data_IF_515780751964
#
_entry.id   IF_515780751964
#
_cell.length_a   1.000
_cell.length_b   1.000
_cell.length_c   1.000
_cell.angle_alpha   90.00
_cell.angle_beta   90.00
_cell.angle_gamma   90.00
#
_symmetry.space_group_name_H-M   'P 1'
#
loop_
_entity.id
_entity.type
_entity.pdbx_description
1 polymer ?
#
# COMPACT_ATOMS: atom_id res chain seq x y z
N UNK A 1 -22.43 23.34 -4.01
CA UNK A 1 -21.13 23.31 -3.90
C UNK A 1 -21.11 22.40 -5.15
N UNK A 2 -20.05 22.94 -6.05
CA UNK A 2 -19.44 22.01 -7.20
C UNK A 2 -18.96 20.39 -5.90
N UNK A 3 -19.75 19.58 -6.58
CA UNK A 3 -18.94 18.10 -6.34
C UNK A 3 -17.71 17.56 -7.11
N UNK A 4 -16.60 16.71 -6.54
CA UNK A 4 -15.65 16.10 -7.84
C UNK A 4 -15.95 15.77 -8.76
N UNK A 5 -17.33 14.76 -8.65
CA UNK A 5 -17.89 14.40 -10.19
C UNK A 5 -18.34 15.55 -11.22
N UNK A 6 -18.57 16.49 -10.69
CA UNK A 6 -19.14 18.16 -11.86
C UNK A 6 -17.68 18.21 -12.14
N UNK A 7 -16.90 18.34 -11.31
CA UNK A 7 -16.13 18.93 -11.92
C UNK A 7 -15.41 17.90 -12.91
N UNK A 8 -15.20 16.64 -12.42
CA UNK A 8 -14.66 15.47 -13.37
C UNK A 8 -15.46 16.24 -15.13
N UNK A 9 -16.74 15.41 -14.81
CA UNK A 9 -17.83 15.79 -16.22
C UNK A 9 -17.54 16.73 -16.92
N UNK A 10 -17.52 18.19 -16.01
CA UNK A 10 -17.17 19.33 -16.84
C UNK A 10 -15.92 19.37 -17.47
N UNK A 11 -14.71 18.65 -16.98
CA UNK A 11 -13.53 18.88 -17.54
C UNK A 11 -12.30 17.47 -18.00
N UNK A 12 -12.69 16.62 -17.91
CA UNK A 12 -12.35 15.00 -18.49
C UNK A 12 -13.07 15.00 -19.93
N UNK A 13 -13.15 16.05 -20.73
CA UNK A 13 -14.02 15.62 -21.67
C UNK A 13 -13.20 14.73 -23.24
N UNK A 14 -12.08 15.07 -23.45
CA UNK A 14 -10.85 14.68 -24.19
C UNK A 14 -9.94 14.19 -24.20
N UNK A 15 -9.41 12.85 -25.03
CA UNK A 15 -8.10 12.17 -24.83
C UNK A 15 -8.05 11.74 -23.76
N UNK A 16 -6.61 11.43 -22.82
CA UNK A 16 -6.60 10.55 -21.92
C UNK A 16 -7.69 10.75 -21.13
N UNK A 17 -8.07 11.89 -20.58
CA UNK A 17 -9.43 12.35 -19.34
C UNK A 17 -10.54 12.17 -19.33
N UNK A 18 -11.03 11.67 -20.92
CA UNK A 18 -11.76 10.92 -21.23
C UNK A 18 -11.83 10.00 -20.83
N UNK A 19 -10.87 9.19 -21.72
CA UNK A 19 -10.72 7.46 -21.11
C UNK A 19 -10.83 7.12 -19.40
N UNK A 20 -10.43 7.85 -18.44
CA UNK A 20 -10.22 7.42 -17.35
C UNK A 20 -11.72 7.79 -16.80
N UNK A 21 -12.64 9.06 -17.87
CA UNK A 21 -14.02 9.04 -17.07
C UNK A 21 -14.84 8.02 -17.73
N UNK A 22 -14.36 7.12 -18.93
CA UNK A 22 -15.13 6.27 -19.67
C UNK A 22 -14.36 5.07 -18.96
N UNK A 23 -13.78 4.59 -17.88
CA UNK A 23 -13.31 3.47 -16.87
C UNK A 23 -13.64 3.20 -16.19
N UNK A 24 -13.99 4.68 -15.54
CA UNK A 24 -14.79 3.94 -14.24
C UNK A 24 -16.25 4.05 -14.41
N UNK A 25 -16.93 4.74 -15.56
CA UNK A 25 -18.25 4.41 -15.75
C UNK A 25 -18.45 3.02 -15.97
N UNK A 26 -17.49 2.22 -17.14
CA UNK A 26 -17.53 0.59 -17.43
C UNK A 26 -17.17 0.14 -16.33
N UNK A 27 -16.40 0.71 -15.08
CA UNK A 27 -16.20 -0.34 -13.89
C UNK A 27 -17.58 -0.29 -13.00
N UNK A 28 -18.40 0.98 -12.92
CA UNK A 28 -19.51 0.82 -12.09
C UNK A 28 -20.86 -0.23 -12.96
N UNK A 29 -20.71 -0.38 -14.50
CA UNK A 29 -21.13 -0.59 -14.99
C UNK A 29 -21.57 -2.48 -15.13
N UNK A 30 -20.14 -2.57 -14.41
CA UNK A 30 -19.80 -3.62 -14.40
C UNK A 30 -20.01 -4.39 -13.13
N UNK A 31 -20.26 -3.67 -11.88
CA UNK A 31 -20.43 -3.63 -10.81
C UNK A 31 -22.40 -4.28 -10.61
N UNK A 32 -22.47 -2.95 -11.29
CA UNK A 32 -24.28 -2.97 -11.41
C UNK A 32 -25.00 -3.58 -12.10
N UNK A 33 -24.23 -4.81 -12.95
CA UNK A 33 -24.87 -5.95 -14.01
C UNK A 33 -24.01 -6.90 -13.23
N UNK A 34 -23.78 -6.99 -11.57
CA UNK A 34 -23.32 -8.15 -11.01
C UNK A 34 -22.01 -8.78 -11.40
N UNK A 35 -21.32 -7.87 -12.34
CA UNK A 35 -19.78 -8.56 -12.17
C UNK A 35 -19.40 -8.44 -10.53
N UNK A 36 -17.84 -8.91 -11.45
CA UNK A 36 -16.70 -9.38 -10.19
C UNK A 36 -15.75 -8.84 -10.57
N UNK A 37 -14.68 -7.54 -9.91
CA UNK A 37 -13.38 -6.73 -10.07
C UNK A 37 -12.80 -7.67 -8.80
N UNK A 38 -11.54 -7.42 -10.28
CA UNK A 38 -9.84 -8.68 -9.41
C UNK A 38 -8.83 -6.79 -9.26
N UNK A 39 -8.66 -6.99 -8.51
CA UNK A 39 -7.25 -5.44 -8.79
C UNK A 39 -5.89 -6.40 -8.67
N UNK A 40 -5.40 -6.26 -9.71
CA UNK A 40 -3.85 -6.60 -9.39
C UNK A 40 -3.01 -4.93 -9.50
N UNK A 41 -2.06 -5.30 -8.32
CA UNK A 41 -1.08 -4.32 -7.97
C UNK A 41 0.23 -4.87 -7.81
N UNK A 42 1.61 -3.55 -8.58
CA UNK A 42 2.70 -3.85 -8.53
C UNK A 42 2.75 -3.56 -7.65
N UNK A 43 4.56 -3.60 -6.86
CA UNK A 43 5.29 -3.49 -6.00
C UNK A 43 4.90 -2.08 -5.88
N UNK A 44 5.39 -1.28 -4.30
CA UNK A 44 5.54 -0.23 -3.76
C UNK A 44 4.23 0.62 -3.59
N UNK A 45 2.86 0.04 -3.84
CA UNK A 45 1.74 0.73 -3.95
C UNK A 45 0.83 0.98 -2.65
N UNK A 46 1.33 0.40 -1.26
CA UNK A 46 1.17 0.62 -0.44
C UNK A 46 2.00 1.52 0.10
N UNK A 47 3.31 1.96 -0.14
CA UNK A 47 3.49 3.19 -0.12
C UNK A 47 3.56 4.48 -0.77
N UNK A 48 2.59 4.03 -1.35
CA UNK A 48 1.69 5.44 -2.04
C UNK A 48 0.49 5.38 -1.88
N UNK A 49 0.51 4.84 -0.47
CA UNK A 49 -1.08 4.69 0.36
C UNK A 49 -2.53 4.57 -0.73
N UNK A 50 -2.18 3.56 -1.56
CA UNK A 50 -3.36 2.87 -2.03
C UNK A 50 -4.33 1.85 -1.44
N UNK A 51 -3.82 1.51 -0.47
CA UNK A 51 -4.59 0.57 0.47
C UNK A 51 -5.48 1.21 0.93
N UNK A 52 -5.76 2.48 1.70
CA UNK A 52 -6.80 3.53 2.46
C UNK A 52 -7.80 3.46 0.83
N UNK A 53 -7.73 3.85 0.00
CA UNK A 53 -8.78 3.85 -1.38
C UNK A 53 -9.18 2.50 -1.46
N UNK A 54 -8.39 0.97 -1.55
CA UNK A 54 -8.53 -0.14 -1.80
C UNK A 54 -9.56 -0.78 -0.79
N UNK A 55 -9.25 -0.11 0.66
CA UNK A 55 -10.11 -0.89 1.98
C UNK A 55 -11.65 -0.33 1.91
N UNK A 56 -11.11 1.10 1.11
CA UNK A 56 -12.52 1.39 1.30
C UNK A 56 -13.86 0.77 0.14
N UNK A 57 -12.86 0.48 -1.07
CA UNK A 57 -13.94 -0.15 -2.10
C UNK A 57 -13.96 -1.63 -1.60
N UNK A 58 -13.57 -2.44 -0.49
CA UNK A 58 -13.75 -3.76 -0.62
C UNK A 58 -14.78 -3.59 0.93
N UNK A 59 -14.63 -2.83 1.59
CA UNK A 59 -16.30 -2.62 2.56
C UNK A 59 -17.67 -2.18 1.83
N UNK A 60 -17.05 -1.62 0.89
CA UNK A 60 -18.43 -1.14 -0.01
C UNK A 60 -18.51 -2.57 -0.99
N UNK A 61 -17.75 -3.48 -0.98
CA UNK A 61 -18.18 -4.69 -2.20
C UNK A 61 -18.12 -4.12 -3.54
N UNK A 62 -17.28 -3.46 -4.07
CA UNK A 62 -16.53 -3.08 -4.96
C UNK A 62 -14.94 -3.64 -5.58
N UNK A 63 -14.01 -3.79 -4.98
CA UNK A 63 -13.45 -4.97 -5.05
C UNK A 63 -13.66 -6.44 -4.29
N UNK A 64 -13.44 -7.68 -4.82
CA UNK A 64 -13.90 -8.79 -4.59
C UNK A 64 -12.34 -9.70 -4.56
N UNK A 65 -11.24 -9.38 -4.51
CA UNK A 65 -9.85 -9.98 -4.80
C UNK A 65 -9.05 -8.98 -5.16
N UNK A 66 -7.73 -9.21 -4.75
CA UNK A 66 -6.47 -8.59 -5.01
C UNK A 66 -5.27 -9.63 -5.26
N UNK A 67 -4.72 -9.19 -6.17
CA UNK A 67 -3.53 -9.91 -6.64
C UNK A 67 -2.22 -9.06 -6.52
N UNK A 68 -1.69 -9.08 -5.06
CA UNK A 68 -0.33 -8.25 -5.44
C UNK A 68 0.74 -8.68 -5.29
N UNK A 69 1.93 -8.30 -4.92
CA UNK A 69 3.43 -8.85 -4.43
C UNK A 69 3.67 -8.38 -3.31
N UNK A 70 4.32 -9.38 -2.20
CA UNK A 70 4.78 -9.80 -1.15
C UNK A 70 4.97 -8.09 -0.39
N UNK A 71 5.62 -7.38 -1.14
CA UNK A 71 5.95 -5.83 -1.08
C UNK A 71 4.98 -4.95 -0.14
N UNK A 72 3.91 -5.11 -1.23
CA UNK A 72 2.58 -4.75 -0.91
C UNK A 72 2.05 -4.83 0.93
N UNK A 73 1.98 -5.93 1.31
CA UNK A 73 1.70 -6.23 2.68
C UNK A 73 2.72 -5.75 3.65
N UNK A 74 3.90 -6.14 3.46
CA UNK A 74 5.25 -5.53 4.17
C UNK A 74 4.87 -4.10 4.21
N UNK A 75 5.45 -3.20 3.16
CA UNK A 75 5.17 -1.64 3.30
C UNK A 75 3.95 -1.44 3.99
N UNK A 76 2.76 -2.19 3.98
CA UNK A 76 1.37 -1.61 5.21
C UNK A 76 1.62 -2.25 6.46
N UNK A 77 2.73 -2.53 6.97
CA UNK A 77 3.16 -2.56 8.28
C UNK A 77 4.30 -1.59 8.33
N UNK A 78 5.23 -1.42 7.62
CA UNK A 78 6.15 0.01 7.38
C UNK A 78 5.48 1.25 7.95
N UNK A 79 4.17 1.33 6.82
CA UNK A 79 3.43 2.42 7.15
C UNK A 79 2.92 2.60 8.33
N UNK A 80 2.16 1.31 8.87
CA UNK A 80 1.77 1.57 10.26
C UNK A 80 3.00 1.87 11.56
N UNK A 81 3.97 1.64 11.31
CA UNK A 81 5.23 1.65 12.63
C UNK A 81 5.92 3.08 12.28
N UNK A 82 6.38 2.92 10.95
CA UNK A 82 7.01 4.03 10.47
C UNK A 82 6.43 5.32 9.57
N UNK A 83 5.03 5.68 9.45
CA UNK A 83 5.12 6.67 8.46
C UNK A 83 5.11 7.80 8.49
N UNK A 84 5.17 8.45 9.48
CA UNK A 84 5.83 9.62 10.00
C UNK A 84 6.92 10.14 9.86
N UNK A 85 7.85 8.85 9.58
CA UNK A 85 9.60 8.81 9.31
C UNK A 85 9.69 9.02 8.24
N UNK A 86 8.97 8.66 7.27
CA UNK A 86 9.60 8.67 5.44
C UNK A 86 9.73 9.84 4.95
N UNK A 87 10.73 9.79 4.77
CA UNK A 87 11.26 11.42 4.04
C UNK A 87 11.21 10.91 2.16
N UNK A 88 10.50 12.23 2.30
CA UNK A 88 10.17 12.29 0.54
C UNK A 88 11.57 13.54 -0.01
N UNK A 89 12.05 12.72 -1.31
CA UNK A 89 13.08 13.32 -2.26
C UNK A 89 12.56 13.53 -3.60
N UNK A 90 11.85 14.66 -3.94
CA UNK A 90 10.59 15.58 -4.73
C UNK A 90 11.75 15.63 -5.85
N UNK A 91 12.91 15.57 -6.17
CA UNK A 91 14.37 16.08 -7.22
C UNK A 91 14.53 14.07 -7.33
N UNK A 92 14.40 13.19 -7.07
CA UNK A 92 14.54 11.77 -6.96
C UNK A 92 15.30 11.73 -8.48
N UNK A 93 14.51 11.79 -9.71
CA UNK A 93 15.19 11.58 -10.77
C UNK A 93 16.71 11.94 -11.40
N UNK A 94 17.16 12.81 -10.47
CA UNK A 94 18.54 14.12 -10.96
C UNK A 94 19.33 13.53 -9.92
N UNK A 95 19.42 12.35 -9.00
CA UNK A 95 20.02 11.89 -8.32
C UNK A 95 21.27 10.99 -8.69
N UNK A 96 22.46 11.26 -8.70
CA UNK A 96 23.51 10.21 -9.03
C UNK A 96 23.49 9.19 -8.21
N UNK A 97 24.59 8.24 -8.78
CA UNK A 97 25.30 7.36 -7.84
C UNK A 97 25.44 6.99 -6.57
N UNK A 98 26.14 8.73 -6.19
CA UNK A 98 26.83 9.34 -5.19
C UNK A 98 26.09 9.38 -4.41
N UNK A 99 24.70 10.21 -4.99
CA UNK A 99 23.75 10.32 -3.87
C UNK A 99 23.06 9.65 -3.19
N UNK A 100 22.33 8.74 -4.24
CA UNK A 100 22.10 7.15 -4.08
C UNK A 100 22.96 6.42 -2.51
N UNK A 101 23.87 6.33 -2.91
CA UNK A 101 24.72 5.44 -1.69
C UNK A 101 24.87 6.08 -0.59
N UNK A 102 24.68 7.69 -0.57
CA UNK A 102 24.20 8.36 0.46
C UNK A 102 23.43 7.87 1.57
N UNK A 103 22.19 7.92 0.52
CA UNK A 103 20.97 7.86 1.38
C UNK A 103 21.08 6.00 1.90
N UNK A 104 21.66 5.55 1.46
CA UNK A 104 21.95 3.80 1.98
C UNK A 104 22.87 4.02 2.82
N UNK A 105 23.97 5.56 3.05
CA UNK A 105 24.97 4.73 4.45
C UNK A 105 23.91 6.04 5.57
N UNK A 106 22.65 6.51 5.16
CA UNK A 106 21.74 7.32 6.54
C UNK A 106 20.52 6.38 6.68
N UNK A 107 20.79 4.50 6.04
CA UNK A 107 19.96 4.19 6.13
C UNK A 107 18.67 4.00 5.52
N UNK A 108 18.30 4.98 4.52
CA UNK A 108 17.11 5.10 4.17
C UNK A 108 16.82 4.06 2.54
N UNK A 109 15.65 3.29 2.69
CA UNK A 109 15.42 2.69 1.43
C UNK A 109 14.61 3.59 0.13
N UNK A 110 15.29 3.58 -0.63
CA UNK A 110 14.32 4.52 -1.52
C UNK A 110 13.41 3.92 -2.30
N UNK A 111 12.21 4.39 -2.31
CA UNK A 111 10.99 3.85 -3.54
C UNK A 111 10.42 4.82 -4.02
N UNK A 112 10.89 5.08 -5.42
CA UNK A 112 10.75 6.45 -6.28
C UNK A 112 11.13 7.65 -5.49
N UNK A 113 10.13 8.50 -5.58
CA UNK A 113 10.35 9.97 -4.39
C UNK A 113 10.17 9.43 -2.80
N UNK A 114 10.27 8.62 -2.34
CA UNK A 114 9.58 8.16 -0.78
C UNK A 114 11.41 7.31 -0.32
N UNK A 115 11.56 7.55 0.92
CA UNK A 115 12.24 6.95 1.65
C UNK A 115 11.67 6.40 2.66
N UNK A 116 11.96 4.91 3.32
CA UNK A 116 11.82 4.19 3.96
C UNK A 116 12.68 3.94 4.70
N UNK A 117 12.56 4.62 5.75
CA UNK A 117 13.74 4.03 7.02
C UNK A 117 14.13 2.99 7.48
N UNK A 118 15.43 2.17 7.66
CA UNK A 118 15.18 0.59 7.93
C UNK A 118 15.29 0.60 9.42
N UNK A 119 15.67 1.41 10.08
CA UNK A 119 15.72 1.46 12.23
C UNK A 119 14.16 0.90 12.54
N UNK A 120 13.54 2.34 11.97
CA UNK A 120 12.06 2.47 12.50
C UNK A 120 10.97 1.81 11.13
N UNK A 121 11.38 1.22 10.51
CA UNK A 121 9.90 0.34 9.56
C UNK A 121 10.94 -1.03 9.41
N UNK A 122 11.94 -0.99 9.12
CA UNK A 122 12.29 -2.65 8.87
C UNK A 122 12.54 -3.24 10.15
N UNK A 123 13.25 -2.83 10.75
CA UNK A 123 13.61 -3.23 11.96
C UNK A 123 12.81 -3.27 13.15
N UNK A 124 11.80 -2.59 13.32
CA UNK A 124 10.76 -2.65 13.86
C UNK A 124 10.18 -3.68 14.18
N UNK A 125 9.80 -4.14 12.56
CA UNK A 125 9.17 -5.42 12.34
C UNK A 125 9.38 -6.65 12.42
N UNK A 126 10.93 -6.52 12.38
CA UNK A 126 11.74 -7.92 12.11
C UNK A 126 11.42 -8.55 13.61
N UNK A 127 11.54 -8.29 14.84
CA UNK A 127 11.85 -9.01 15.86
C UNK A 127 10.11 -9.37 16.41
N UNK A 128 9.01 -8.71 16.24
CA UNK A 128 7.89 -9.09 15.95
C UNK A 128 7.48 -10.57 15.42
N UNK A 129 7.80 -10.46 13.92
CA UNK A 129 7.64 -11.38 13.11
C UNK A 129 8.38 -12.46 13.30
N UNK A 130 9.43 -12.58 13.85
CA UNK A 130 10.29 -13.73 14.19
C UNK A 130 10.02 -14.28 15.42
N UNK A 131 9.66 -13.67 16.22
CA UNK A 131 8.83 -14.16 17.70
C UNK A 131 7.46 -15.29 17.47
N UNK A 132 6.99 -14.37 16.30
CA UNK A 132 5.31 -14.84 16.05
C UNK A 132 5.67 -16.24 15.01
N UNK A 133 6.75 -16.20 14.18
CA UNK A 133 7.03 -17.40 13.55
C UNK A 133 7.67 -18.59 14.64
N UNK A 134 8.32 -18.16 15.32
CA UNK A 134 9.29 -19.36 16.51
C UNK A 134 7.92 -20.25 17.27
N UNK A 135 7.10 -18.99 17.59
CA UNK A 135 6.14 -19.76 18.37
C UNK A 135 4.84 -20.46 17.60
N UNK A 136 5.02 -20.45 16.29
CA UNK A 136 3.92 -21.46 15.52
C UNK A 136 4.72 -22.84 15.04
N UNK A 137 6.28 -22.03 14.76
CA UNK A 137 6.88 -22.99 14.48
C UNK A 137 6.97 -24.05 15.99
N UNK A 138 7.03 -23.99 16.98
CA UNK A 138 7.10 -24.46 18.26
C UNK A 138 5.69 -25.50 18.28
N UNK A 139 5.04 -24.76 17.99
CA UNK A 139 3.67 -25.32 18.12
C UNK A 139 2.75 -26.17 17.58
N UNK A 140 3.76 -26.45 16.06
CA UNK A 140 3.32 -26.62 15.06
C UNK A 140 2.30 -26.42 14.03
N UNK A 141 1.97 -24.99 14.12
CA UNK A 141 0.79 -24.27 13.50
C UNK A 141 1.65 -23.93 12.07
N UNK A 142 0.72 -23.92 11.07
CA UNK A 142 1.05 -23.93 10.10
C UNK A 142 -0.47 -22.97 9.05
N UNK A 143 -0.08 -21.77 8.84
CA UNK A 143 -0.74 -21.08 8.68
C UNK A 143 -0.36 -20.22 6.94
N UNK A 144 -1.19 -19.51 6.41
CA UNK A 144 -0.23 -18.87 4.69
C UNK A 144 0.40 -17.10 5.83
N UNK A 145 0.92 -17.11 5.06
CA UNK A 145 1.96 -15.31 5.45
C UNK A 145 1.22 -14.53 5.45
N UNK A 146 -0.02 -14.12 5.29
CA UNK A 146 -0.68 -13.24 5.44
C UNK A 146 -1.73 -13.30 6.73
N UNK A 147 -1.43 -14.67 7.12
CA UNK A 147 -2.06 -14.81 8.72
C UNK A 147 -1.33 -14.48 9.56
N UNK A 148 -0.50 -14.62 9.51
CA UNK A 148 0.81 -14.22 10.26
C UNK A 148 0.69 -12.70 10.45
N UNK A 149 1.27 -11.87 9.28
CA UNK A 149 0.77 -10.46 9.43
C UNK A 149 -0.28 -9.72 10.11
N UNK A 150 -1.89 -10.71 9.57
CA UNK A 150 -2.59 -9.81 10.32
C UNK A 150 -2.68 -10.47 12.13
N UNK A 151 -2.16 -11.20 12.46
CA UNK A 151 -1.41 -11.02 13.77
C UNK A 151 -0.77 -9.94 14.42
N UNK A 152 0.16 -9.51 13.38
CA UNK A 152 0.52 -8.32 13.85
C UNK A 152 -0.11 -7.19 14.26
N UNK A 153 -1.15 -7.24 13.16
CA UNK A 153 -1.74 -5.71 12.82
C UNK A 153 -2.73 -5.83 13.56
N UNK A 154 -3.16 -6.87 14.37
CA UNK A 154 -4.55 -6.49 15.12
C UNK A 154 -3.70 -6.50 17.01
N UNK A 155 -2.25 -7.13 17.22
CA UNK A 155 -1.95 -7.22 18.21
C UNK A 155 -1.35 -6.06 18.96
N UNK A 156 -0.62 -5.13 17.77
CA UNK A 156 0.11 -4.06 17.89
C UNK A 156 -0.79 -2.98 18.52
N UNK A 157 0.13 -2.50 19.32
CA UNK A 157 -0.65 -1.48 19.98
C UNK A 157 -1.18 0.05 19.26
N UNK A 158 -0.69 -0.11 18.01
CA UNK A 158 -0.76 0.74 16.52
C UNK A 158 -1.95 0.92 16.00
N UNK A 159 -2.89 -0.34 16.10
CA UNK A 159 -4.10 -0.95 15.95
C UNK A 159 -5.42 0.06 16.47
N UNK A 160 -5.31 0.85 17.78
CA UNK A 160 -5.82 1.47 18.93
C UNK A 160 -5.89 3.04 18.32
N UNK A 161 -5.02 3.47 17.40
CA UNK A 161 -4.40 4.73 16.99
C UNK A 161 -4.89 4.84 15.72
N UNK A 162 -5.73 3.92 15.04
CA UNK A 162 -6.16 4.24 13.67
C UNK A 162 -8.21 4.21 13.79
#
# INVERSE_FOLDING_TARGET
MTTISDFIDRHYRHFNAATLVEAADGYVELLEGGGRMMVTLAGAMSTAEIGLALAEMIRQEKVHAICCTGANLEESLFNLVAHNAYRRIPNWRNLTPGMEKELERQALNRVTDTCIPEEEAFRAIEAPILELWQEADKAGDRRFPHEYLYCLLYTSDAADDL
#
